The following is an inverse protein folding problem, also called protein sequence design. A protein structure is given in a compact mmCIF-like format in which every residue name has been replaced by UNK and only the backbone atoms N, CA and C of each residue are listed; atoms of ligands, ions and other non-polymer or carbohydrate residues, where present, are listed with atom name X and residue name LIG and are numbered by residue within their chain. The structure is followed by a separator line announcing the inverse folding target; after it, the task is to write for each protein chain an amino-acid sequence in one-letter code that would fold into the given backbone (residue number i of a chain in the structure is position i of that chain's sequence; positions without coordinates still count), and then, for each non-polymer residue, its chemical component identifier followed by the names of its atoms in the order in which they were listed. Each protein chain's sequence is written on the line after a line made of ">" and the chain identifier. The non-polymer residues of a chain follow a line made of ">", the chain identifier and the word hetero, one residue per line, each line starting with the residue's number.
data_IF_962335175961
#
_entry.id   IF_962335175961
#
_cell.length_a   1.000
_cell.length_b   1.000
_cell.length_c   1.000
_cell.angle_alpha   90.00
_cell.angle_beta   90.00
_cell.angle_gamma   90.00
#
_symmetry.space_group_name_H-M   'P 1'
#
loop_
_entity.id
_entity.type
_entity.pdbx_description
1 polymer ?
#
# COMPACT_ATOMS: atom_id res chain seq x y z
N UNK A 1 -33.54 49.97 6.12
CA UNK A 1 -32.50 49.56 6.92
C UNK A 1 -33.42 48.32 7.88
N UNK A 2 -33.49 47.19 7.72
CA UNK A 2 -33.97 45.67 8.08
C UNK A 2 -32.72 45.16 7.87
N UNK A 3 -31.95 45.02 8.43
CA UNK A 3 -30.73 43.80 8.77
C UNK A 3 -30.84 42.39 9.05
N UNK A 4 -31.37 41.52 8.03
CA UNK A 4 -31.82 40.59 8.30
C UNK A 4 -30.56 39.27 8.46
N UNK A 5 -30.46 38.90 9.80
CA UNK A 5 -30.19 38.16 10.35
C UNK A 5 -30.64 36.42 9.75
N UNK A 6 -29.27 35.66 9.11
CA UNK A 6 -29.73 34.41 8.50
C UNK A 6 -29.22 33.78 10.08
N UNK A 7 -30.36 32.98 9.97
CA UNK A 7 -30.01 31.82 11.43
C UNK A 7 -28.94 30.50 10.36
N UNK A 8 -28.05 30.61 10.94
CA UNK A 8 -26.71 29.59 10.69
C UNK A 8 -27.74 28.22 11.04
N UNK A 9 -27.60 27.89 10.17
CA UNK A 9 -28.19 26.03 10.82
C UNK A 9 -27.16 24.96 10.69
N UNK A 10 -26.81 25.29 11.98
CA UNK A 10 -25.34 24.12 12.43
C UNK A 10 -25.76 22.75 11.94
N UNK A 11 -25.18 21.90 10.88
CA UNK A 11 -25.54 20.43 10.86
C UNK A 11 -25.55 19.71 12.26
N UNK A 12 -26.38 18.60 12.26
CA UNK A 12 -27.04 17.75 13.76
C UNK A 12 -25.60 16.77 12.83
N UNK A 13 -24.43 17.25 13.11
CA UNK A 13 -23.57 15.93 13.21
C UNK A 13 -23.47 14.70 14.38
N UNK A 14 -24.65 13.91 14.20
CA UNK A 14 -24.63 12.60 14.75
C UNK A 14 -23.56 11.87 14.92
N UNK A 15 -22.84 11.67 15.91
CA UNK A 15 -21.07 11.57 15.92
C UNK A 15 -21.36 10.02 16.14
N UNK A 16 -21.48 9.03 14.98
CA UNK A 16 -20.69 8.01 14.87
C UNK A 16 -19.85 7.02 16.12
N UNK A 17 -20.45 6.80 17.42
CA UNK A 17 -19.42 6.20 18.35
C UNK A 17 -18.78 4.87 18.11
N UNK A 18 -19.35 4.17 17.10
CA UNK A 18 -19.38 2.49 16.75
C UNK A 18 -17.87 2.96 15.67
N UNK A 19 -17.20 4.30 15.16
CA UNK A 19 -16.12 3.94 14.77
C UNK A 19 -15.21 3.38 15.40
N UNK A 20 -14.36 4.01 16.77
CA UNK A 20 -13.80 3.99 17.76
C UNK A 20 -14.07 1.89 18.12
N UNK A 21 -15.01 1.33 18.28
CA UNK A 21 -14.47 -0.18 18.67
C UNK A 21 -14.58 -0.80 17.75
N UNK A 22 -15.43 -0.75 16.66
CA UNK A 22 -15.33 -1.29 15.29
C UNK A 22 -13.61 -1.51 14.63
N UNK A 23 -13.08 -0.27 14.84
CA UNK A 23 -11.81 0.03 13.94
C UNK A 23 -10.69 -0.91 14.73
N UNK A 24 -10.83 -0.71 16.23
CA UNK A 24 -9.83 -1.47 17.17
C UNK A 24 -10.39 -3.02 17.50
N UNK A 25 -11.61 -3.30 17.23
CA UNK A 25 -11.74 -5.01 17.97
C UNK A 25 -12.29 -5.45 16.47
N UNK A 26 -13.39 -5.07 16.08
CA UNK A 26 -14.14 -5.66 14.60
C UNK A 26 -12.96 -6.00 13.78
N UNK A 27 -12.53 -4.83 12.84
CA UNK A 27 -11.40 -5.16 12.33
C UNK A 27 -10.51 -5.90 11.72
N UNK A 28 -9.62 -6.52 13.45
CA UNK A 28 -8.92 -7.19 13.34
C UNK A 28 -9.18 -9.05 12.65
N UNK A 29 -10.29 -9.63 13.77
CA UNK A 29 -10.54 -10.84 13.73
C UNK A 29 -11.05 -10.87 12.19
N UNK A 30 -11.72 -9.94 11.66
CA UNK A 30 -12.62 -9.99 10.55
C UNK A 30 -11.56 -9.90 8.98
N UNK A 31 -9.84 -9.14 9.19
CA UNK A 31 -9.20 -8.92 7.96
C UNK A 31 -8.66 -10.16 8.31
N UNK A 32 -8.51 -10.99 9.77
CA UNK A 32 -7.64 -12.40 10.04
C UNK A 32 -8.71 -13.46 9.10
N UNK A 33 -9.61 -13.84 9.78
CA UNK A 33 -10.95 -14.66 8.70
C UNK A 33 -11.08 -14.30 7.69
N UNK A 34 -11.22 -13.37 6.77
CA UNK A 34 -11.23 -13.00 5.30
C UNK A 34 -9.97 -13.22 4.12
N UNK A 35 -8.97 -12.82 5.20
CA UNK A 35 -7.31 -13.54 4.53
C UNK A 35 -7.16 -14.87 4.68
N UNK A 36 -7.73 -15.64 5.58
CA UNK A 36 -7.30 -16.83 5.85
C UNK A 36 -8.53 -17.54 4.89
N UNK A 37 -9.76 -17.81 4.43
CA UNK A 37 -10.50 -17.58 3.88
C UNK A 37 -9.52 -17.67 2.41
N UNK A 38 -9.45 -16.53 2.03
CA UNK A 38 -8.72 -16.26 0.56
C UNK A 38 -7.78 -17.24 0.03
N UNK A 39 -7.05 -17.20 1.69
CA UNK A 39 -5.30 -18.57 1.04
C UNK A 39 -6.19 -19.43 0.83
N UNK A 40 -7.26 -20.06 1.27
CA UNK A 40 -7.62 -21.19 0.76
C UNK A 40 -8.44 -21.73 0.04
N UNK A 41 -8.80 -20.40 -0.79
CA UNK A 41 -9.61 -20.77 -1.60
C UNK A 41 -8.71 -20.52 -3.13
N UNK A 42 -7.43 -19.73 -2.76
CA UNK A 42 -6.85 -18.82 -3.85
C UNK A 42 -5.91 -19.96 -3.66
N UNK A 43 -5.43 -21.16 -2.95
CA UNK A 43 -4.14 -21.55 -2.31
C UNK A 43 -3.90 -22.46 -3.88
N UNK A 44 -4.93 -23.24 -4.87
CA UNK A 44 -4.79 -23.58 -6.04
C UNK A 44 -4.08 -22.68 -6.93
N UNK A 45 -4.59 -21.52 -6.89
CA UNK A 45 -3.79 -20.83 -7.62
C UNK A 45 -2.09 -20.23 -7.42
N UNK A 46 -2.08 -19.79 -6.22
CA UNK A 46 -1.08 -19.39 -6.04
C UNK A 46 -0.42 -20.68 -5.66
N UNK A 47 -0.18 -21.69 -5.66
CA UNK A 47 1.03 -23.20 -6.10
C UNK A 47 0.83 -22.75 -7.77
N UNK A 48 0.03 -22.85 -8.43
CA UNK A 48 0.28 -23.00 -9.89
C UNK A 48 1.20 -21.58 -10.78
N UNK A 49 0.93 -20.38 -9.98
CA UNK A 49 1.49 -18.99 -10.24
C UNK A 49 2.83 -19.40 -9.77
N UNK A 50 3.03 -19.91 -8.43
CA UNK A 50 4.86 -20.17 -7.62
C UNK A 50 5.72 -20.92 -8.54
N UNK A 51 4.47 -22.37 -9.52
CA UNK A 51 5.23 -23.12 -10.13
C UNK A 51 5.26 -22.21 -11.32
N UNK A 52 4.67 -21.56 -11.93
CA UNK A 52 4.89 -20.74 -13.49
C UNK A 52 6.09 -19.88 -13.23
N UNK A 53 6.15 -19.40 -11.84
CA UNK A 53 7.00 -18.14 -12.04
C UNK A 53 8.39 -19.34 -11.77
N UNK A 54 8.45 -20.40 -11.10
CA UNK A 54 9.78 -21.28 -11.06
C UNK A 54 10.53 -21.44 -12.16
N UNK A 55 9.45 -21.72 -13.09
CA UNK A 55 9.80 -22.47 -14.38
C UNK A 55 10.15 -21.24 -15.36
N UNK A 56 9.92 -19.95 -15.12
CA UNK A 56 9.63 -18.94 -16.08
C UNK A 56 11.04 -18.30 -15.69
N UNK A 57 11.11 -17.85 -14.69
CA UNK A 57 11.96 -16.34 -13.84
C UNK A 57 12.40 -17.51 -13.20
N UNK A 58 12.99 -18.65 -12.72
CA UNK A 58 14.16 -19.31 -11.89
C UNK A 58 13.76 -19.11 -9.96
N UNK A 59 14.73 -19.01 -9.71
CA UNK A 59 14.45 -19.07 -8.08
C UNK A 59 15.45 -17.82 -7.56
N UNK A 60 14.97 -17.21 -6.81
CA UNK A 60 13.38 -17.28 -6.12
C UNK A 60 12.57 -17.11 -6.43
N UNK A 61 11.23 -17.89 -6.31
CA UNK A 61 9.42 -17.36 -6.47
C UNK A 61 9.28 -15.87 -5.73
N UNK A 62 9.27 -15.71 -4.54
CA UNK A 62 8.83 -14.69 -3.72
C UNK A 62 9.73 -13.62 -3.39
N UNK A 63 9.37 -12.25 -4.07
CA UNK A 63 10.42 -11.26 -3.90
C UNK A 63 10.02 -10.65 -2.31
N UNK A 64 10.57 -10.01 -1.77
CA UNK A 64 10.53 -9.09 -0.32
C UNK A 64 11.40 -7.54 -0.49
N UNK A 65 10.11 -7.40 -0.29
CA UNK A 65 10.46 -5.81 -0.27
C UNK A 65 10.17 -5.24 1.81
N UNK A 66 11.43 -4.55 2.09
CA UNK A 66 11.19 -4.08 3.04
C UNK A 66 10.38 -2.78 3.55
N UNK A 67 9.03 -2.33 3.88
CA UNK A 67 7.80 -1.69 3.98
C UNK A 67 7.63 -1.34 5.06
N UNK A 68 7.29 0.26 5.70
CA UNK A 68 7.00 0.46 7.01
C UNK A 68 5.57 0.32 7.31
N UNK A 69 5.60 0.19 8.44
CA UNK A 69 4.08 -0.65 8.63
C UNK A 69 3.13 0.41 9.96
N UNK A 70 2.46 -0.10 10.79
CA UNK A 70 1.74 0.57 11.76
C UNK A 70 3.07 1.17 12.50
N UNK A 71 3.13 2.38 12.78
CA UNK A 71 4.36 2.92 13.92
C UNK A 71 5.36 3.14 13.49
N UNK A 72 5.39 2.86 12.30
CA UNK A 72 6.68 3.15 11.72
C UNK A 72 7.77 1.58 11.81
N UNK A 73 7.21 0.83 12.18
CA UNK A 73 7.55 -1.28 12.18
C UNK A 73 7.55 -1.22 10.74
N UNK A 74 8.84 -1.87 10.44
CA UNK A 74 9.15 -1.71 9.35
C UNK A 74 8.84 -3.70 9.10
N UNK A 75 8.17 -4.30 8.15
CA UNK A 75 7.88 -5.16 7.96
C UNK A 75 8.07 -5.46 6.49
N UNK A 76 8.35 -6.60 6.25
CA UNK A 76 8.55 -7.57 5.07
C UNK A 76 7.35 -7.99 3.87
N UNK A 77 6.91 -7.01 3.13
CA UNK A 77 6.19 -7.66 1.99
C UNK A 77 6.69 -8.78 1.56
N UNK A 78 5.24 -9.70 0.91
CA UNK A 78 5.68 -10.71 0.21
C UNK A 78 5.15 -10.32 -1.30
N UNK A 79 5.84 -10.47 -2.37
CA UNK A 79 4.99 -10.67 -3.63
C UNK A 79 5.97 -11.41 -4.46
N UNK A 80 5.18 -12.24 -5.53
CA UNK A 80 5.72 -13.08 -6.80
C UNK A 80 6.88 -12.14 -7.49
N UNK A 81 8.03 -13.00 -7.43
CA UNK A 81 8.71 -12.44 -8.85
C UNK A 81 8.73 -12.41 -10.17
N UNK A 82 8.34 -10.66 -10.85
CA UNK A 82 7.99 -10.63 -12.23
C UNK A 82 8.74 -10.46 -13.05
N UNK A 83 10.06 -9.87 -12.54
CA UNK A 83 11.57 -9.76 -13.25
C UNK A 83 12.80 -10.41 -13.11
N UNK A 84 13.34 -11.02 -14.22
CA UNK A 84 14.46 -11.38 -14.34
C UNK A 84 15.81 -10.67 -13.64
N UNK A 85 16.67 -11.68 -13.62
CA UNK A 85 17.97 -11.05 -13.09
C UNK A 85 19.01 -11.00 -14.09
N UNK A 86 18.34 -10.99 -14.96
CA UNK A 86 19.88 -11.16 -16.63
C UNK A 86 20.43 -9.75 -16.19
N UNK A 87 21.72 -10.09 -16.32
CA UNK A 87 22.58 -8.95 -16.51
C UNK A 87 23.44 -9.01 -17.66
N UNK A 88 23.98 -7.70 -17.93
CA UNK A 88 24.92 -7.72 -19.00
C UNK A 88 26.10 -7.98 -18.91
N UNK A 89 27.23 -7.80 -20.47
CA UNK A 89 28.65 -8.57 -20.12
C UNK A 89 29.32 -7.46 -18.70
N UNK A 90 29.10 -6.84 -18.36
CA UNK A 90 30.06 -5.78 -17.13
C UNK A 90 29.52 -5.82 -16.14
N UNK A 91 28.55 -7.23 -15.95
CA UNK A 91 27.82 -7.63 -14.55
C UNK A 91 26.76 -6.39 -14.03
N UNK A 92 26.26 -5.56 -14.49
CA UNK A 92 24.70 -4.46 -14.21
C UNK A 92 23.97 -5.16 -14.78
N UNK A 93 22.98 -4.75 -14.05
CA UNK A 93 21.28 -5.09 -14.10
C UNK A 93 20.96 -4.71 -15.25
N UNK A 94 20.24 -5.24 -16.42
CA UNK A 94 19.77 -4.55 -17.65
C UNK A 94 18.99 -4.02 -17.01
N UNK A 95 18.19 -3.09 -18.15
CA UNK A 95 16.97 -2.07 -18.11
C UNK A 95 16.02 -2.83 -17.79
N UNK A 96 15.01 -2.25 -17.40
CA UNK A 96 13.85 -3.06 -16.26
C UNK A 96 12.93 -3.73 -18.18
N UNK A 97 12.88 -2.67 -19.03
CA UNK A 97 12.33 -2.80 -20.24
C UNK A 97 12.86 -4.58 -20.76
N UNK A 98 14.36 -4.48 -20.77
CA UNK A 98 14.09 -5.80 -21.20
C UNK A 98 14.17 -6.87 -20.17
N UNK A 99 14.14 -6.71 -18.83
CA UNK A 99 14.27 -7.59 -17.54
C UNK A 99 12.71 -8.02 -17.52
N UNK A 100 11.75 -7.32 -17.77
CA UNK A 100 10.53 -7.61 -17.77
C UNK A 100 9.80 -8.52 -18.69
N UNK A 101 9.88 -9.25 -18.48
CA UNK A 101 9.21 -10.37 -19.83
C UNK A 101 7.62 -10.63 -19.77
N UNK A 102 7.35 -10.90 -20.92
CA UNK A 102 5.91 -11.28 -21.28
C UNK A 102 4.96 -11.50 -20.15
N UNK A 103 6.07 -12.48 -19.71
CA UNK A 103 4.78 -13.13 -18.29
C UNK A 103 5.00 -12.45 -17.46
N UNK A 104 5.95 -11.70 -16.73
CA UNK A 104 5.55 -10.82 -15.73
C UNK A 104 4.70 -9.82 -16.18
N UNK A 105 4.87 -8.62 -16.94
CA UNK A 105 3.74 -8.49 -17.60
C UNK A 105 2.00 -8.32 -17.14
N UNK A 106 1.93 -9.79 -17.80
CA UNK A 106 0.60 -10.25 -17.35
C UNK A 106 0.36 -10.19 -16.36
N UNK A 107 1.67 -10.96 -15.23
CA UNK A 107 1.39 -10.77 -14.01
C UNK A 107 1.22 -10.09 -12.86
N UNK A 108 1.64 -9.06 -13.30
CA UNK A 108 1.74 -7.50 -13.17
C UNK A 108 0.20 -6.74 -13.73
N UNK A 109 -0.11 -7.36 -14.18
CA UNK A 109 -1.78 -6.65 -15.09
C UNK A 109 -2.77 -7.49 -14.17
N UNK A 110 -2.47 -8.62 -14.05
CA UNK A 110 -3.42 -9.18 -13.43
C UNK A 110 -3.56 -9.09 -11.64
N UNK A 111 -2.57 -8.33 -11.37
CA UNK A 111 -2.23 -8.16 -10.32
C UNK A 111 -2.36 -9.21 -9.04
N UNK A 112 -1.71 -10.43 -9.75
CA UNK A 112 -1.47 -11.91 -9.24
C UNK A 112 -0.35 -11.84 -8.35
N UNK A 113 0.81 -11.56 -8.88
CA UNK A 113 2.25 -10.62 -8.41
C UNK A 113 1.65 -10.15 -6.61
N UNK A 114 0.78 -9.61 -6.38
CA UNK A 114 0.60 -9.24 -4.82
C UNK A 114 -0.05 -10.35 -4.16
N UNK A 115 -0.85 -11.34 -4.61
CA UNK A 115 -1.39 -12.38 -3.63
C UNK A 115 -0.56 -13.15 -2.45
N UNK A 116 0.70 -13.10 -2.67
CA UNK A 116 1.49 -13.34 -1.21
C UNK A 116 1.23 -12.32 -0.08
N UNK A 117 0.97 -11.13 -0.55
CA UNK A 117 0.68 -10.14 0.49
C UNK A 117 -0.80 -10.47 1.69
N UNK A 118 -1.23 -11.11 1.14
CA UNK A 118 -2.12 -11.95 2.24
C UNK A 118 -2.01 -13.09 3.17
N UNK A 119 -0.65 -13.30 3.63
CA UNK A 119 0.31 -13.94 4.30
C UNK A 119 0.64 -12.99 5.32
N UNK A 120 0.63 -11.71 4.86
CA UNK A 120 0.94 -10.26 5.63
C UNK A 120 0.01 -9.83 6.38
N UNK A 121 -1.36 -9.95 5.47
CA UNK A 121 -2.79 -9.99 6.72
C UNK A 121 -2.73 -11.02 7.48
N UNK A 122 -2.46 -12.06 7.23
CA UNK A 122 -2.85 -12.63 8.18
C UNK A 122 -1.46 -12.99 9.42
N UNK A 123 -0.73 -12.38 9.43
CA UNK A 123 0.74 -12.35 10.32
C UNK A 123 -0.01 -11.45 11.37
N UNK A 124 -0.91 -10.31 10.66
CA UNK A 124 -1.70 -9.08 11.01
C UNK A 124 -0.36 -7.47 10.85
N UNK A 125 0.85 -8.14 10.05
CA UNK A 125 1.57 -6.68 9.67
C UNK A 125 1.03 -5.72 8.75
N UNK A 126 0.03 -6.64 7.60
CA UNK A 126 -1.23 -5.48 7.22
C UNK A 126 -2.32 -5.72 7.58
N UNK A 127 -3.59 -4.96 6.66
CA UNK A 127 -5.24 -4.97 6.86
C UNK A 127 -5.29 -5.31 5.54
N UNK A 128 -6.25 -5.57 4.87
CA UNK A 128 -7.15 -5.68 3.88
C UNK A 128 -7.53 -4.44 3.16
N UNK A 129 -7.99 -3.54 4.57
CA UNK A 129 -8.41 -2.11 3.41
C UNK A 129 -7.64 -1.38 4.57
N UNK A 130 -6.75 -0.50 3.88
CA UNK A 130 -5.49 0.07 4.47
C UNK A 130 -4.92 1.10 3.22
N UNK A 131 -3.93 2.52 3.81
CA UNK A 131 -3.30 2.71 3.03
C UNK A 131 -2.14 1.87 2.01
N UNK A 132 -2.08 2.32 0.84
CA UNK A 132 -0.29 1.19 0.34
C UNK A 132 0.58 2.07 1.12
N UNK A 133 1.38 0.87 1.69
CA UNK A 133 2.69 0.93 2.34
C UNK A 133 3.86 2.04 1.52
N UNK A 134 4.31 3.25 1.75
CA UNK A 134 5.40 3.65 0.60
C UNK A 134 6.66 3.00 0.88
N UNK A 135 7.50 3.29 0.04
CA UNK A 135 8.73 2.72 0.18
C UNK A 135 9.68 3.41 1.32
N UNK A 136 10.82 2.72 2.45
CA UNK A 136 11.41 3.47 3.44
C UNK A 136 12.30 4.44 3.01
N UNK A 137 12.22 4.90 1.71
CA UNK A 137 13.17 5.71 1.20
C UNK A 137 12.91 7.22 1.50
N UNK A 138 11.26 6.54 1.34
CA UNK A 138 10.88 8.36 0.83
C UNK A 138 10.22 8.55 1.90
N UNK A 139 9.79 7.79 3.13
CA UNK A 139 10.06 8.01 4.37
C UNK A 139 10.60 9.49 4.92
N UNK A 140 11.79 8.94 4.71
CA UNK A 140 12.98 10.25 5.00
C UNK A 140 12.97 11.56 4.24
N UNK A 141 12.49 11.25 2.73
CA UNK A 141 12.28 12.66 1.99
C UNK A 141 10.45 13.46 3.12
N UNK A 142 9.88 12.34 3.07
CA UNK A 142 8.52 13.34 3.30
C UNK A 142 8.94 13.55 5.12
N UNK A 143 9.45 13.07 5.58
CA UNK A 143 10.08 14.01 6.98
C UNK A 143 10.59 14.73 6.55
N UNK A 144 11.59 15.12 5.64
CA UNK A 144 12.01 16.33 5.62
C UNK A 144 11.63 17.27 5.35
N UNK A 145 10.64 17.01 4.04
CA UNK A 145 9.54 18.04 3.32
C UNK A 145 8.60 18.96 4.36
N UNK A 146 8.25 17.88 5.10
CA UNK A 146 7.34 18.41 6.25
C UNK A 146 7.37 19.25 7.17
N UNK A 147 8.96 18.30 7.70
CA UNK A 147 9.83 19.63 8.20
C UNK A 147 10.01 21.12 7.79
N UNK A 148 10.34 21.23 6.29
CA UNK A 148 10.48 22.22 5.72
C UNK A 148 9.72 23.41 5.46
N UNK A 149 8.59 22.65 4.98
CA UNK A 149 7.37 22.90 4.59
C UNK A 149 6.12 23.38 5.51
N UNK A 150 6.05 22.33 6.46
CA UNK A 150 4.89 22.14 7.61
C UNK A 150 5.26 23.50 9.12
N UNK A 151 5.82 24.11 8.89
CA UNK A 151 5.78 25.55 9.74
C UNK A 151 4.95 26.33 9.62
N UNK A 152 3.60 25.55 8.89
CA UNK A 152 2.98 27.54 8.45
C UNK A 152 1.41 26.21 8.37
N UNK A 153 1.09 25.00 8.24
CA UNK A 153 -0.20 24.20 8.25
C UNK A 153 -0.64 22.88 9.53
N UNK A 154 -1.05 23.62 10.33
CA UNK A 154 -1.52 22.94 11.74
C UNK A 154 -0.29 21.92 12.10
N UNK A 155 -0.60 21.69 13.67
CA UNK A 155 0.21 20.61 14.15
C UNK A 155 -0.30 19.36 14.09
N UNK A 156 1.39 18.36 13.99
CA UNK A 156 1.03 17.34 13.30
C UNK A 156 0.62 16.25 14.66
N UNK A 157 -0.03 16.34 15.77
CA UNK A 157 -0.97 16.12 16.80
C UNK A 157 -2.31 15.64 15.84
N UNK A 158 -2.70 16.80 15.07
CA UNK A 158 -4.09 16.14 14.71
C UNK A 158 -4.17 15.15 13.80
N UNK A 159 -3.24 14.82 12.76
CA UNK A 159 -2.75 13.68 12.20
C UNK A 159 -3.15 12.12 12.68
N UNK A 160 -2.29 12.31 13.80
CA UNK A 160 -2.41 11.31 14.63
C UNK A 160 -3.80 10.85 14.78
N UNK A 161 -4.73 11.44 15.25
CA UNK A 161 -5.53 11.09 15.61
C UNK A 161 -6.90 10.56 14.91
N UNK A 162 -6.82 11.01 13.73
CA UNK A 162 -7.96 11.14 12.61
C UNK A 162 -7.37 9.72 11.67
N UNK A 163 -6.29 8.94 11.55
CA UNK A 163 -6.13 7.77 10.89
C UNK A 163 -6.40 8.13 9.61
N UNK A 164 -5.95 9.26 8.72
CA UNK A 164 -6.07 9.35 7.43
C UNK A 164 -4.69 9.04 7.41
N UNK A 165 -4.94 7.81 6.35
CA UNK A 165 -4.09 7.11 5.49
C UNK A 165 -3.86 7.76 4.65
N UNK A 166 -2.36 7.95 3.71
CA UNK A 166 -1.91 9.23 2.91
C UNK A 166 -2.98 8.71 1.77
N UNK A 167 -3.68 9.76 1.44
CA UNK A 167 -4.70 9.32 0.32
C UNK A 167 -5.87 10.18 0.15
N UNK A 168 -6.09 11.37 0.93
CA UNK A 168 -6.78 13.00 1.06
C UNK A 168 -6.18 13.61 -0.14
N UNK A 169 -5.88 13.31 -1.30
CA UNK A 169 -5.36 14.25 -2.15
C UNK A 169 -6.68 15.66 -2.01
N UNK A 170 -6.84 16.48 -1.41
CA UNK A 170 -7.90 17.59 -1.94
C UNK A 170 -6.78 19.11 -1.71
N UNK A 171 -5.61 18.86 -1.32
CA UNK A 171 -5.26 19.95 -0.95
C UNK A 171 -3.53 19.72 -1.43
N UNK A 172 -2.96 20.60 -2.37
CA UNK A 172 -1.57 20.66 -2.98
C UNK A 172 -1.71 20.10 -4.41
N UNK A 173 -1.71 21.01 -5.68
CA UNK A 173 -1.41 20.31 -6.46
C UNK A 173 0.15 20.07 -6.98
N UNK A 174 0.43 18.89 -6.62
CA UNK A 174 2.04 18.38 -7.15
C UNK A 174 1.77 17.43 -8.34
N UNK A 175 1.39 17.55 -9.49
CA UNK A 175 1.88 16.42 -10.82
C UNK A 175 2.68 15.57 -10.02
N UNK A 176 1.73 14.64 -9.33
CA UNK A 176 2.45 13.13 -9.80
C UNK A 176 2.39 12.67 -11.19
N UNK A 177 3.27 12.90 -12.24
CA UNK A 177 4.23 12.50 -13.11
C UNK A 177 3.50 11.05 -13.55
N UNK A 178 2.46 11.56 -14.09
CA UNK A 178 2.51 10.98 -15.66
C UNK A 178 3.25 10.49 -16.72
N UNK A 179 4.28 9.94 -16.27
CA UNK A 179 5.21 9.09 -17.55
C UNK A 179 5.31 7.72 -17.32
N UNK A 180 4.72 6.73 -17.70
CA UNK A 180 4.75 6.27 -19.32
C UNK A 180 6.03 6.12 -19.25
N UNK A 181 7.01 5.75 -18.99
CA UNK A 181 8.05 5.08 -20.20
C UNK A 181 7.94 3.86 -20.66
N UNK A 182 7.42 3.12 -21.75
CA UNK A 182 7.37 2.59 -22.72
C UNK A 182 9.06 2.31 -22.72
#
# INVERSE_FOLDING_TARGET
>A
MQSGVKEEVKPSINGSNNKGIYRRFLKRPMDFILSLIAIIVLSPVLIIVGVLVRVKLGSPVLFKQKRPGLNEKIFTMYKFRTMSDEKDENGELLPDSVRLTKFGRILRSTSLDELPELFNILKGDMSIVGPRPLAVQYLQELRQKAHTELAWLQPWDEWRLRGKTYCSLNLIPIQCVYELNI
#
